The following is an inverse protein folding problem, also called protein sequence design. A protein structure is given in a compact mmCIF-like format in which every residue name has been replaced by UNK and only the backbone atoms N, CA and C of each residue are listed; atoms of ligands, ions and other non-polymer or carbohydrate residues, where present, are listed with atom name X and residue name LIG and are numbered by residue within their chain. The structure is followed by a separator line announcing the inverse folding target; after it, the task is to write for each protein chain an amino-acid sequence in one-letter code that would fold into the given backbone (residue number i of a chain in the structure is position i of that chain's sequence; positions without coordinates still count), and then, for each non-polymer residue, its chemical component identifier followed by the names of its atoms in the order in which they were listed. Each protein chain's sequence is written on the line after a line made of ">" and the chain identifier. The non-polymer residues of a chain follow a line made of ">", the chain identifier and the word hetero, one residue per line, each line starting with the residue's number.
data_IF_952243126393
#
_entry.id   IF_952243126393
#
_cell.length_a   1.000
_cell.length_b   1.000
_cell.length_c   1.000
_cell.angle_alpha   90.00
_cell.angle_beta   90.00
_cell.angle_gamma   90.00
#
_symmetry.space_group_name_H-M   'P 1'
#
loop_
_entity.id
_entity.type
_entity.pdbx_description
1 polymer ?
#
# COMPACT_ATOMS: atom_id res chain seq x y z
N UNK A 1 36.27 30.74 6.78
CA UNK A 1 36.39 29.60 7.72
C UNK A 1 34.56 29.69 7.43
N UNK A 2 33.61 29.14 6.62
CA UNK A 2 32.29 29.06 6.73
C UNK A 2 31.94 27.81 7.66
N UNK A 3 31.47 28.44 8.73
CA UNK A 3 31.28 27.71 9.69
C UNK A 3 30.36 26.39 8.75
N UNK A 4 30.65 24.82 8.80
CA UNK A 4 29.68 23.79 8.11
C UNK A 4 28.69 23.97 9.10
N UNK A 5 27.49 23.75 8.76
CA UNK A 5 26.18 24.38 9.47
C UNK A 5 25.81 22.78 9.52
N UNK A 6 25.93 22.29 10.73
CA UNK A 6 25.85 21.06 11.41
C UNK A 6 23.91 20.71 11.21
N UNK A 7 23.88 19.99 10.17
CA UNK A 7 22.50 19.82 10.46
C UNK A 7 21.82 18.94 11.09
N UNK A 8 21.05 19.26 12.13
CA UNK A 8 20.13 17.96 13.12
C UNK A 8 19.44 16.76 12.57
N UNK A 9 18.61 17.31 11.32
CA UNK A 9 18.02 16.27 10.33
C UNK A 9 17.98 16.57 9.40
N UNK A 10 18.43 15.40 8.44
CA UNK A 10 17.75 15.36 7.25
C UNK A 10 16.34 14.96 6.98
N UNK A 11 15.62 15.53 6.36
CA UNK A 11 14.54 15.07 5.91
C UNK A 11 14.34 14.99 4.21
N UNK A 12 14.10 13.58 3.69
CA UNK A 12 14.34 13.14 2.45
C UNK A 12 12.97 12.93 2.26
N UNK A 13 12.42 13.50 0.89
CA UNK A 13 11.25 13.53 -0.14
C UNK A 13 11.52 13.02 -1.44
N UNK A 14 11.13 11.79 -1.61
CA UNK A 14 10.74 11.40 -2.79
C UNK A 14 9.81 11.78 -3.49
N UNK A 15 9.46 12.13 -5.41
CA UNK A 15 8.49 12.86 -5.54
C UNK A 15 8.75 12.22 -7.15
N UNK A 16 7.31 12.13 -7.41
CA UNK A 16 6.60 11.43 -8.41
C UNK A 16 5.81 11.97 -8.84
N UNK A 17 4.97 13.28 -9.96
CA UNK A 17 3.89 13.70 -10.21
C UNK A 17 3.07 14.36 -9.02
N UNK A 18 3.55 15.10 -7.99
CA UNK A 18 3.64 15.53 -7.16
C UNK A 18 3.10 16.95 -7.14
N UNK A 19 2.37 17.94 -8.65
CA UNK A 19 2.52 18.88 -8.13
C UNK A 19 1.53 19.46 -7.22
N UNK A 20 0.44 18.79 -6.92
CA UNK A 20 -0.95 18.83 -6.46
C UNK A 20 -0.52 18.93 -4.88
N UNK A 21 0.35 18.39 -4.96
CA UNK A 21 0.80 18.43 -2.90
C UNK A 21 2.22 18.25 -2.28
N UNK A 22 3.24 18.50 -3.21
CA UNK A 22 4.33 18.94 -3.18
C UNK A 22 4.81 19.96 -2.05
N UNK A 23 4.13 20.95 -2.51
CA UNK A 23 4.12 22.32 -1.59
C UNK A 23 3.61 22.18 -0.27
N UNK A 24 2.56 21.67 -0.07
CA UNK A 24 2.08 21.46 1.05
C UNK A 24 2.77 20.46 2.31
N UNK A 25 3.70 19.63 1.41
CA UNK A 25 4.51 18.84 2.34
C UNK A 25 5.39 19.53 2.16
N UNK A 26 6.58 20.05 1.58
CA UNK A 26 7.41 20.95 1.83
C UNK A 26 7.27 22.34 3.02
N UNK A 27 6.26 23.11 2.80
CA UNK A 27 5.54 24.09 4.10
C UNK A 27 5.43 23.10 5.16
N UNK A 28 5.21 22.24 5.51
CA UNK A 28 4.90 21.20 6.52
C UNK A 28 6.19 21.38 7.36
N UNK A 29 7.46 20.98 6.89
CA UNK A 29 8.76 21.10 7.06
C UNK A 29 9.08 22.23 7.67
N UNK A 30 9.24 23.27 6.79
CA UNK A 30 9.45 24.61 7.30
C UNK A 30 8.75 25.43 8.38
N UNK A 31 7.50 24.81 8.92
CA UNK A 31 6.70 25.23 9.84
C UNK A 31 7.31 24.58 10.85
N UNK A 32 8.03 23.43 10.81
CA UNK A 32 8.46 22.93 11.92
C UNK A 32 9.52 24.07 13.01
N UNK A 33 9.72 23.97 14.50
CA UNK A 33 10.06 24.69 15.08
C UNK A 33 12.16 24.45 14.99
N UNK A 34 12.46 22.91 14.57
CA UNK A 34 13.54 22.98 14.18
C UNK A 34 14.20 23.51 13.04
N UNK A 35 14.85 24.47 13.52
CA UNK A 35 15.30 25.06 11.94
C UNK A 35 16.59 24.59 11.58
N UNK A 36 17.37 23.88 12.85
CA UNK A 36 18.77 22.85 11.90
C UNK A 36 17.88 21.32 11.28
N UNK A 37 17.32 21.99 9.75
CA UNK A 37 16.92 20.42 9.04
C UNK A 37 17.30 21.07 7.77
N UNK A 38 17.79 20.11 7.01
CA UNK A 38 17.91 20.23 5.15
C UNK A 38 16.66 19.35 5.07
N UNK A 39 16.01 19.73 4.25
CA UNK A 39 15.12 18.95 2.98
C UNK A 39 15.72 18.55 1.44
N UNK A 40 15.88 17.21 1.43
CA UNK A 40 16.54 16.40 0.34
C UNK A 40 15.34 15.87 -0.60
N UNK A 41 15.00 16.63 -1.72
CA UNK A 41 13.63 16.03 -2.82
C UNK A 41 14.63 15.43 -3.82
N UNK A 42 14.11 14.42 -3.97
CA UNK A 42 14.10 13.54 -5.25
C UNK A 42 13.55 13.43 -6.27
N UNK A 43 13.46 14.18 -6.99
CA UNK A 43 12.07 14.23 -8.47
C UNK A 43 12.72 12.86 -9.29
N UNK A 44 11.88 11.76 -9.20
CA UNK A 44 12.02 10.74 -9.87
C UNK A 44 10.96 10.43 -11.13
N UNK A 45 11.70 11.88 -12.31
CA UNK A 45 11.17 11.70 -13.45
C UNK A 45 9.49 12.35 -13.75
N UNK A 46 9.22 13.24 -13.01
CA UNK A 46 8.01 13.77 -12.69
C UNK A 46 7.59 14.45 -14.43
N UNK A 47 6.57 14.47 -14.76
CA UNK A 47 5.66 15.19 -16.23
C UNK A 47 5.04 16.02 -16.31
N UNK A 48 4.88 16.52 -14.77
CA UNK A 48 3.19 17.36 -14.39
C UNK A 48 4.50 18.64 -14.26
N UNK A 49 3.90 19.90 -13.37
CA UNK A 49 4.10 20.96 -12.75
C UNK A 49 5.31 20.62 -11.76
N UNK A 50 5.59 19.52 -11.07
CA UNK A 50 6.10 19.41 -9.90
C UNK A 50 7.62 19.62 -9.70
N UNK A 51 8.21 19.57 -11.08
CA UNK A 51 9.83 20.35 -11.40
C UNK A 51 9.79 21.74 -11.24
N UNK A 52 9.08 22.86 -11.54
CA UNK A 52 8.60 23.91 -11.50
C UNK A 52 8.85 24.64 -9.92
N UNK A 53 7.77 23.48 -9.28
CA UNK A 53 7.32 23.91 -7.62
C UNK A 53 9.19 23.75 -6.99
N UNK A 54 9.46 22.79 -7.59
CA UNK A 54 10.49 21.78 -6.32
C UNK A 54 11.95 22.81 -6.80
N UNK A 55 11.76 23.36 -8.34
CA UNK A 55 12.99 24.75 -8.50
C UNK A 55 12.63 25.91 -7.64
N UNK A 56 11.74 26.39 -7.25
CA UNK A 56 11.17 27.33 -6.74
C UNK A 56 11.44 27.57 -5.22
N UNK A 57 11.29 26.41 -4.79
CA UNK A 57 11.43 26.20 -3.55
C UNK A 57 13.05 26.46 -3.13
N UNK A 58 13.98 25.66 -4.10
CA UNK A 58 15.10 25.31 -3.78
C UNK A 58 16.18 26.90 -4.04
N UNK A 59 15.60 27.38 -4.66
CA UNK A 59 15.63 28.82 -4.88
C UNK A 59 16.04 29.99 -3.94
N UNK A 60 14.84 29.58 -3.07
CA UNK A 60 14.00 30.33 -1.65
C UNK A 60 14.81 29.55 -0.72
N UNK A 61 15.20 28.97 -0.46
CA UNK A 61 15.56 28.20 0.54
C UNK A 61 16.78 27.62 0.59
N UNK A 62 18.36 27.86 1.09
CA UNK A 62 19.37 27.09 1.30
C UNK A 62 19.21 26.09 1.88
N UNK A 63 18.55 25.22 2.45
CA UNK A 63 18.56 23.71 3.55
C UNK A 63 17.81 23.01 2.35
N UNK A 64 17.30 23.98 1.06
CA UNK A 64 16.44 22.28 0.27
C UNK A 64 16.99 22.08 -1.12
N UNK A 65 17.87 20.81 -0.95
CA UNK A 65 18.14 20.60 -2.17
C UNK A 65 17.48 19.92 -3.22
N UNK A 66 17.65 19.89 -4.59
CA UNK A 66 16.64 19.51 -5.65
C UNK A 66 17.85 18.34 -6.25
N UNK A 67 17.75 16.92 -6.20
CA UNK A 67 18.06 16.11 -7.00
C UNK A 67 16.98 15.42 -8.03
N UNK A 68 17.79 15.19 -8.88
CA UNK A 68 16.79 14.68 -10.43
C UNK A 68 16.95 12.86 -10.79
N UNK A 69 16.11 12.14 -11.02
CA UNK A 69 16.24 11.08 -11.33
C UNK A 69 15.43 10.57 -12.64
N UNK A 70 15.66 9.72 -13.80
CA UNK A 70 14.95 8.77 -14.32
C UNK A 70 13.71 7.79 -13.77
N UNK A 71 12.36 7.73 -13.98
CA UNK A 71 12.03 7.09 -13.11
C UNK A 71 12.30 5.71 -12.85
N UNK A 72 12.71 5.45 -11.60
CA UNK A 72 13.22 4.25 -10.89
C UNK A 72 12.46 4.15 -9.64
N UNK A 73 11.87 4.65 -9.05
CA UNK A 73 10.63 4.05 -8.25
C UNK A 73 11.49 5.23 -6.42
N UNK A 74 10.46 5.38 -5.60
CA UNK A 74 10.49 6.34 -4.53
C UNK A 74 11.90 5.38 -3.51
N UNK A 75 11.97 4.23 -3.56
CA UNK A 75 13.49 3.61 -2.69
C UNK A 75 14.68 3.94 -3.26
N UNK A 76 14.89 3.99 -4.51
CA UNK A 76 15.96 4.43 -5.52
C UNK A 76 16.04 6.22 -5.19
N UNK A 77 15.17 6.65 -5.43
CA UNK A 77 14.94 8.34 -5.04
C UNK A 77 15.46 8.67 -3.84
N UNK A 78 14.79 7.56 -2.57
CA UNK A 78 15.33 7.47 -1.44
C UNK A 78 16.85 7.62 -0.92
N UNK A 79 17.44 6.82 -1.71
CA UNK A 79 18.96 6.21 -1.49
C UNK A 79 19.84 7.22 -2.14
N UNK A 80 19.63 7.91 -3.26
CA UNK A 80 20.00 9.08 -3.94
C UNK A 80 20.28 10.12 -2.92
N UNK A 81 18.88 10.55 -1.92
CA UNK A 81 18.79 11.24 -1.13
C UNK A 81 20.01 10.83 0.33
N UNK A 82 20.01 9.82 0.53
CA UNK A 82 21.06 9.15 1.66
C UNK A 82 22.32 9.39 1.43
N UNK A 83 22.58 9.16 -0.03
CA UNK A 83 23.63 9.07 -0.38
C UNK A 83 24.49 11.08 -0.04
N UNK A 84 23.76 12.20 -0.28
CA UNK A 84 24.25 13.43 0.51
C UNK A 84 23.68 13.56 1.61
N UNK A 85 23.18 13.13 2.66
CA UNK A 85 22.25 13.35 3.68
C UNK A 85 23.55 14.21 4.66
N UNK A 86 22.88 14.93 5.16
CA UNK A 86 24.39 15.33 6.12
C UNK A 86 23.90 15.34 8.17
N UNK A 87 22.63 15.16 7.83
CA UNK A 87 21.47 15.54 9.45
C UNK A 87 22.84 14.35 10.00
N UNK A 88 22.55 14.79 11.30
CA UNK A 88 22.64 13.44 12.87
C UNK A 88 21.83 12.18 12.30
N UNK A 89 20.34 13.20 12.18
CA UNK A 89 19.34 11.85 11.84
C UNK A 89 18.82 11.99 10.69
N UNK A 90 17.95 10.80 10.01
CA UNK A 90 17.33 11.36 8.84
C UNK A 90 15.45 10.54 9.00
N UNK A 91 15.15 11.36 8.06
CA UNK A 91 13.44 11.13 8.26
C UNK A 91 12.94 10.94 6.78
N UNK A 92 11.88 10.89 6.92
CA UNK A 92 11.43 9.86 5.13
C UNK A 92 9.63 10.94 5.18
N UNK A 93 9.58 11.58 4.05
CA UNK A 93 8.41 12.03 4.38
C UNK A 93 8.03 12.21 2.70
N UNK A 94 6.44 10.99 2.87
CA UNK A 94 5.98 11.63 1.30
C UNK A 94 5.49 12.50 0.83
N UNK A 95 5.24 12.98 -0.79
CA UNK A 95 5.37 13.99 -1.47
C UNK A 95 3.90 14.52 -1.20
N UNK A 96 2.73 13.28 -1.06
CA UNK A 96 1.24 13.35 -1.07
C UNK A 96 0.78 13.84 0.53
N UNK A 97 1.91 13.53 1.76
CA UNK A 97 1.60 13.10 2.95
C UNK A 97 2.45 14.56 3.66
N UNK A 98 2.53 15.09 4.92
CA UNK A 98 2.59 16.06 5.96
C UNK A 98 3.26 15.79 7.36
N UNK A 99 4.04 16.57 7.52
CA UNK A 99 3.67 16.72 9.21
C UNK A 99 3.39 17.36 9.73
N UNK A 100 2.26 16.81 10.71
CA UNK A 100 1.00 17.46 11.72
C UNK A 100 1.60 18.25 12.89
N UNK A 101 2.39 18.03 13.66
CA UNK A 101 2.59 18.92 14.98
C UNK A 101 3.80 19.58 14.33
N UNK A 102 3.86 20.95 14.66
CA UNK A 102 4.98 21.54 14.22
C UNK A 102 6.25 21.67 15.50
N UNK A 103 6.17 21.28 16.00
CA UNK A 103 6.97 20.84 17.25
C UNK A 103 7.67 18.96 17.12
N UNK A 104 6.78 18.12 16.30
CA UNK A 104 7.80 16.87 16.15
C UNK A 104 8.48 16.19 16.18
N UNK A 105 9.43 17.13 15.44
CA UNK A 105 10.92 16.96 15.12
C UNK A 105 11.63 17.50 16.19
N UNK A 106 11.53 18.03 17.06
CA UNK A 106 12.28 18.92 18.19
C UNK A 106 11.73 17.65 19.40
N UNK A 107 10.52 16.93 19.37
CA UNK A 107 10.51 16.32 20.46
C UNK A 107 10.80 14.80 20.21
N UNK A 108 10.45 14.39 18.90
CA UNK A 108 11.08 12.97 18.51
C UNK A 108 13.18 13.11 19.15
N UNK A 109 13.75 14.32 18.36
CA UNK A 109 14.71 14.44 18.33
C UNK A 109 15.56 14.41 20.12
N UNK A 110 14.63 15.43 20.70
CA UNK A 110 14.92 15.15 22.43
C UNK A 110 14.88 13.63 23.05
N UNK A 111 13.66 12.89 22.60
CA UNK A 111 13.15 11.94 23.07
C UNK A 111 14.47 10.70 22.57
N UNK A 112 15.17 11.17 21.89
CA UNK A 112 15.84 9.96 21.31
C UNK A 112 17.30 10.24 21.94
N UNK A 113 17.87 11.46 22.16
CA UNK A 113 19.09 12.22 22.76
C UNK A 113 18.62 11.74 24.49
N UNK A 114 17.70 12.18 24.88
CA UNK A 114 17.13 12.00 26.38
C UNK A 114 17.54 10.34 26.83
N UNK A 115 17.21 9.61 25.94
CA UNK A 115 17.28 8.62 26.03
C UNK A 115 18.62 7.25 25.75
N UNK A 116 19.39 8.11 25.08
CA UNK A 116 20.42 7.99 24.20
C UNK A 116 20.43 7.07 23.40
N UNK A 117 19.56 7.04 22.50
CA UNK A 117 19.01 5.76 21.35
C UNK A 117 19.45 6.44 20.37
N UNK A 118 19.27 5.49 18.67
CA UNK A 118 19.80 5.91 17.37
C UNK A 118 18.63 5.75 16.85
N UNK A 119 17.33 5.48 17.27
CA UNK A 119 15.71 5.62 16.54
C UNK A 119 15.02 6.07 17.71
N UNK A 120 13.65 7.11 17.04
CA UNK A 120 12.63 7.22 17.76
C UNK A 120 11.73 7.16 16.80
N UNK A 121 10.57 7.16 17.43
CA UNK A 121 9.22 7.88 16.58
C UNK A 121 8.18 8.36 16.79
N UNK A 122 7.15 8.87 16.43
CA UNK A 122 6.41 9.55 16.43
C UNK A 122 4.64 9.20 16.06
N UNK A 123 3.81 9.72 16.32
CA UNK A 123 2.63 8.92 15.76
C UNK A 123 2.06 9.33 14.78
N UNK A 124 1.02 8.27 13.68
CA UNK A 124 0.97 8.85 12.76
C UNK A 124 -0.94 9.40 12.84
N UNK A 125 -1.32 9.91 11.87
CA UNK A 125 -2.75 10.39 11.57
C UNK A 125 -3.43 10.07 10.13
N UNK A 126 -4.45 10.01 10.47
CA UNK A 126 -5.32 9.56 8.97
C UNK A 126 -6.62 9.98 8.75
N UNK A 127 -6.55 10.56 7.49
CA UNK A 127 -7.73 11.04 7.08
C UNK A 127 -8.92 9.94 7.05
N UNK A 128 -10.06 9.36 7.58
CA UNK A 128 -10.42 7.89 7.43
C UNK A 128 -12.35 8.73 7.56
N UNK A 129 -12.53 9.13 6.01
CA UNK A 129 -14.20 9.38 5.95
C UNK A 129 -14.37 10.83 6.75
N UNK A 130 -13.34 11.51 6.70
CA UNK A 130 -13.71 13.38 7.35
C UNK A 130 -13.20 13.65 8.07
N UNK A 131 -12.77 12.09 9.00
CA UNK A 131 -12.32 12.10 10.54
C UNK A 131 -11.26 12.19 10.61
N UNK A 132 -9.92 13.16 11.07
CA UNK A 132 -8.79 12.73 11.65
C UNK A 132 -8.62 11.75 12.96
N UNK A 133 -8.39 10.73 12.62
CA UNK A 133 -8.09 9.68 13.57
C UNK A 133 -6.41 8.93 13.76
N UNK A 134 -5.95 8.64 14.84
CA UNK A 134 -4.67 8.15 14.89
C UNK A 134 -4.52 6.76 14.57
N UNK A 135 -3.42 6.58 13.65
CA UNK A 135 -3.41 4.72 13.09
C UNK A 135 -3.39 4.10 14.64
N UNK A 136 -3.99 3.00 14.50
CA UNK A 136 -3.57 2.03 15.78
C UNK A 136 -2.71 1.27 15.98
N UNK A 137 -1.64 1.66 15.57
CA UNK A 137 -0.07 0.89 15.42
C UNK A 137 0.26 0.61 16.45
N UNK A 138 0.87 2.15 17.01
CA UNK A 138 1.32 2.87 18.30
C UNK A 138 0.47 2.77 19.58
N UNK A 139 -0.84 2.80 19.20
CA UNK A 139 -2.05 2.78 20.30
C UNK A 139 -1.71 1.76 21.69
N UNK A 140 -0.94 0.71 21.58
CA UNK A 140 -1.22 -0.43 22.18
C UNK A 140 0.25 -0.16 23.17
N UNK A 141 0.80 0.84 22.58
CA UNK A 141 2.43 1.13 23.61
C UNK A 141 1.94 2.66 23.80
N UNK A 142 1.44 3.56 23.33
CA UNK A 142 1.68 4.83 24.20
C UNK A 142 0.09 5.43 25.09
N UNK A 143 0.34 4.42 26.38
CA UNK A 143 -0.28 4.76 27.64
C UNK A 143 -0.20 6.12 28.04
N UNK A 144 -1.43 7.00 28.37
CA UNK A 144 -1.12 7.93 29.53
C UNK A 144 -0.19 9.07 28.88
N UNK A 145 0.22 9.22 27.18
CA UNK A 145 1.26 10.35 26.90
C UNK A 145 2.17 10.16 27.34
N UNK A 146 2.86 8.92 28.09
CA UNK A 146 4.31 8.92 28.24
C UNK A 146 4.74 8.48 26.81
N UNK A 147 6.39 8.52 26.65
CA UNK A 147 7.51 8.00 26.13
C UNK A 147 7.75 6.97 26.52
N UNK A 148 7.63 6.18 25.58
CA UNK A 148 7.75 4.24 26.06
C UNK A 148 9.14 3.78 25.12
N UNK A 149 10.24 3.37 25.55
CA UNK A 149 11.04 2.43 25.01
C UNK A 149 10.75 1.13 24.56
N UNK A 150 11.00 0.74 23.72
CA UNK A 150 10.87 -0.51 22.73
C UNK A 150 12.09 -1.57 22.34
N UNK A 151 11.81 -2.54 23.00
CA UNK A 151 12.73 -3.46 22.29
C UNK A 151 12.84 -4.13 21.11
N UNK A 152 13.35 -4.57 19.87
CA UNK A 152 12.81 -4.74 18.60
C UNK A 152 12.52 -6.31 18.60
N UNK A 153 13.40 -6.74 19.72
CA UNK A 153 13.38 -8.59 19.50
C UNK A 153 11.82 -8.89 20.25
N UNK A 154 11.19 -7.84 21.00
CA UNK A 154 9.67 -8.29 21.34
C UNK A 154 8.83 -7.37 20.64
N UNK A 155 8.94 -6.52 19.85
CA UNK A 155 8.11 -5.62 18.67
C UNK A 155 8.00 -6.76 17.48
N UNK A 156 9.26 -6.38 16.80
CA UNK A 156 9.26 -7.06 15.35
C UNK A 156 8.36 -6.96 14.23
N UNK A 157 7.85 -5.74 14.03
CA UNK A 157 7.29 -4.82 13.17
C UNK A 157 7.53 -4.00 12.56
N UNK A 158 7.33 -4.43 11.09
CA UNK A 158 8.04 -3.73 10.00
C UNK A 158 7.07 -2.08 9.32
N UNK A 159 6.05 -1.65 9.54
CA UNK A 159 5.43 -1.43 8.87
C UNK A 159 5.66 0.41 9.56
N UNK A 160 4.65 1.51 9.03
CA UNK A 160 4.90 3.21 9.07
C UNK A 160 6.29 3.20 9.60
N UNK A 161 7.34 3.21 8.70
CA UNK A 161 8.72 3.36 8.59
C UNK A 161 8.80 5.02 8.34
N UNK A 162 8.02 5.90 7.92
CA UNK A 162 7.97 7.46 7.90
C UNK A 162 7.65 8.06 8.90
N UNK A 163 7.40 6.95 10.39
CA UNK A 163 7.18 7.91 11.36
C UNK A 163 8.61 7.54 12.17
N UNK A 164 9.44 7.09 11.71
CA UNK A 164 10.80 6.72 12.30
C UNK A 164 11.48 8.13 12.11
N UNK A 165 12.39 8.47 12.86
CA UNK A 165 13.65 9.36 12.81
C UNK A 165 15.10 8.24 13.40
N UNK A 166 15.99 8.02 12.66
CA UNK A 166 16.87 7.17 12.60
C UNK A 166 18.31 7.68 12.45
N UNK A 167 19.32 7.35 13.51
CA UNK A 167 20.32 7.83 13.38
C UNK A 167 21.21 7.32 11.98
N UNK A 168 21.61 8.71 10.54
CA UNK A 168 22.12 8.62 9.75
C UNK A 168 23.42 7.50 9.96
N UNK A 169 24.28 8.00 10.90
CA UNK A 169 25.56 6.95 11.29
C UNK A 169 25.13 5.63 11.44
N UNK A 170 24.03 5.43 12.12
CA UNK A 170 23.46 3.82 12.06
C UNK A 170 23.36 3.19 10.75
N UNK A 171 22.74 4.26 9.78
CA UNK A 171 21.85 3.73 8.74
C UNK A 171 23.36 3.31 7.42
N UNK A 172 24.53 4.48 7.44
CA UNK A 172 25.51 4.43 6.59
C UNK A 172 26.67 3.69 7.39
N UNK A 173 27.13 3.40 8.39
CA UNK A 173 27.67 2.55 9.08
C UNK A 173 27.43 0.64 8.24
N UNK A 174 26.22 0.46 8.90
CA UNK A 174 25.65 -0.61 8.43
C UNK A 174 25.19 -0.87 6.76
N UNK A 175 25.62 0.18 6.22
CA UNK A 175 25.26 0.19 4.41
C UNK A 175 24.00 -0.41 4.37
N UNK A 176 23.02 0.48 5.07
CA UNK A 176 21.20 -0.14 4.77
C UNK A 176 20.76 1.05 3.56
N UNK A 177 20.40 0.50 2.52
CA UNK A 177 19.48 1.12 1.86
C UNK A 177 18.44 0.35 1.17
N UNK A 178 17.48 1.53 0.53
CA UNK A 178 16.26 0.76 0.17
C UNK A 178 16.70 -0.54 -1.04
N UNK A 179 15.81 -1.43 -1.23
CA UNK A 179 16.18 -2.38 -2.36
C UNK A 179 15.56 -1.82 -3.56
N UNK A 180 16.19 -2.13 -4.96
CA UNK A 180 15.99 -2.27 -6.23
C UNK A 180 14.53 -2.89 -5.74
N UNK A 181 13.21 -2.19 -5.32
CA UNK A 181 11.87 -2.82 -5.40
C UNK A 181 10.97 -1.66 -6.04
N UNK A 182 10.26 -1.46 -6.75
CA UNK A 182 9.00 -0.52 -6.89
C UNK A 182 8.20 -0.58 -5.64
N UNK A 183 7.89 -1.78 -5.25
CA UNK A 183 6.97 -1.74 -3.97
C UNK A 183 7.61 -2.51 -2.90
N UNK A 184 6.95 -2.57 -1.59
CA UNK A 184 7.32 -3.55 -0.30
C UNK A 184 8.87 -3.41 -0.54
N UNK A 185 9.56 -1.98 -0.64
CA UNK A 185 11.12 -1.43 -0.85
C UNK A 185 11.18 -1.05 0.64
N UNK A 186 10.28 -0.76 1.60
CA UNK A 186 10.47 0.21 3.21
C UNK A 186 10.48 -0.96 4.40
N UNK A 187 9.52 -2.04 4.10
CA UNK A 187 10.00 -2.92 5.43
C UNK A 187 11.20 -3.74 5.61
N UNK A 188 11.73 -4.26 4.27
CA UNK A 188 13.34 -4.63 4.62
C UNK A 188 14.13 -3.51 4.84
N UNK A 189 14.20 -1.77 4.58
CA UNK A 189 14.94 -0.85 5.43
C UNK A 189 14.75 -0.95 6.53
N UNK A 190 13.25 -0.87 7.21
CA UNK A 190 13.00 -0.62 8.31
C UNK A 190 13.42 -1.32 9.04
N UNK A 191 13.18 -3.19 8.85
CA UNK A 191 13.69 -3.81 10.07
C UNK A 191 14.95 -4.11 10.02
N UNK A 192 15.84 -3.79 8.98
CA UNK A 192 17.29 -4.16 9.28
C UNK A 192 17.95 -2.83 10.26
N UNK A 193 17.38 -1.37 10.15
CA UNK A 193 17.47 -0.30 11.35
C UNK A 193 17.26 -0.87 12.69
N UNK A 194 15.68 -1.49 12.63
CA UNK A 194 15.16 -1.26 13.92
C UNK A 194 16.02 -2.98 14.89
N UNK A 195 16.42 -3.84 14.18
CA UNK A 195 17.66 -4.85 14.20
C UNK A 195 18.79 -4.39 14.87
N UNK A 196 19.49 -3.28 13.75
CA UNK A 196 20.68 -2.76 13.97
C UNK A 196 20.61 -2.14 15.77
N UNK A 197 19.34 -1.21 15.73
CA UNK A 197 19.64 -0.32 16.98
C UNK A 197 19.06 -0.76 17.99
N UNK A 198 18.33 -2.31 18.27
CA UNK A 198 18.03 -3.13 19.24
C UNK A 198 16.68 -2.32 20.08
N UNK A 199 16.56 -1.30 20.25
CA UNK A 199 15.85 -0.23 20.83
C UNK A 199 15.40 0.99 20.34
N UNK A 200 14.06 1.21 20.27
CA UNK A 200 14.05 2.59 19.92
C UNK A 200 12.62 3.18 20.66
N UNK A 201 12.57 4.75 21.21
CA UNK A 201 11.41 5.13 21.58
C UNK A 201 10.89 5.36 21.07
N UNK A 202 9.20 5.72 21.31
CA UNK A 202 8.02 6.00 20.94
C UNK A 202 7.29 7.48 21.59
N UNK A 203 7.52 8.13 20.79
CA UNK A 203 7.40 9.50 21.68
C UNK A 203 5.77 9.16 21.45
N UNK A 204 4.92 10.40 22.24
CA UNK A 204 3.70 10.69 21.95
C UNK A 204 3.56 12.01 21.43
N UNK A 205 4.05 12.22 20.16
CA UNK A 205 3.58 13.16 19.15
C UNK A 205 2.97 13.07 18.00
N UNK A 206 1.76 14.15 17.69
CA UNK A 206 0.83 13.48 16.67
C UNK A 206 2.21 13.95 15.38
N UNK A 207 3.06 13.27 14.76
CA UNK A 207 4.12 13.47 13.79
C UNK A 207 3.71 13.01 12.22
N UNK A 208 2.87 12.07 12.12
CA UNK A 208 3.18 12.18 10.34
C UNK A 208 1.54 11.90 9.71
N UNK A 209 1.33 12.57 8.72
CA UNK A 209 -0.37 13.23 8.75
C UNK A 209 -0.34 12.05 7.23
N UNK A 210 -0.97 11.00 7.22
CA UNK A 210 -0.98 10.46 6.11
C UNK A 210 -2.43 10.62 5.29
N UNK A 211 -1.95 11.01 4.05
CA UNK A 211 -3.28 11.39 3.14
C UNK A 211 -3.82 10.53 2.67
N UNK A 212 -4.69 9.48 2.96
CA UNK A 212 -5.37 8.15 2.61
C UNK A 212 -6.41 8.75 1.12
N UNK A 213 -5.64 9.09 -0.27
CA UNK A 213 -6.39 9.66 -1.51
C UNK A 213 -6.22 8.10 -2.14
N UNK A 214 -7.49 7.15 -2.30
CA UNK A 214 -7.53 6.65 -3.37
C UNK A 214 -5.89 6.23 -3.82
N UNK A 215 -4.58 5.20 -3.60
CA UNK A 215 -3.61 4.76 -4.07
C UNK A 215 -4.09 3.91 -4.80
N UNK A 216 -3.47 3.74 -6.14
CA UNK A 216 -4.02 2.72 -7.28
C UNK A 216 -3.45 1.67 -6.27
N UNK A 217 -4.16 0.71 -6.33
CA UNK A 217 -4.02 -0.72 -6.50
C UNK A 217 -3.28 -1.39 -6.88
N UNK A 218 -2.08 -2.28 -6.75
CA UNK A 218 -1.73 -3.20 -7.60
C UNK A 218 -2.28 -4.05 -8.74
N UNK A 219 -2.16 -3.07 -10.23
CA UNK A 219 -2.80 -3.60 -11.06
C UNK A 219 -1.43 -3.99 -12.61
N UNK A 220 0.08 -3.92 -12.09
CA UNK A 220 0.95 -4.13 -13.14
C UNK A 220 1.65 -5.75 -12.05
N UNK A 221 1.76 -6.50 -13.03
CA UNK A 221 2.50 -7.97 -12.95
C UNK A 221 3.81 -7.60 -12.44
N UNK A 222 4.74 -6.80 -12.70
CA UNK A 222 6.21 -6.43 -12.28
C UNK A 222 6.12 -5.95 -10.90
N UNK A 223 5.13 -5.26 -10.56
CA UNK A 223 4.73 -4.97 -8.93
C UNK A 223 4.08 -5.89 -7.98
N UNK A 224 3.61 -7.04 -8.24
CA UNK A 224 3.54 -8.48 -7.51
C UNK A 224 4.77 -9.06 -7.69
N UNK A 225 5.91 -9.15 -8.99
CA UNK A 225 7.21 -9.69 -8.55
C UNK A 225 8.08 -9.07 -7.56
N UNK A 226 8.21 -7.80 -7.12
CA UNK A 226 8.71 -6.81 -6.68
C UNK A 226 8.24 -7.48 -5.04
N UNK A 227 6.85 -7.18 -4.86
CA UNK A 227 5.78 -7.25 -3.54
C UNK A 227 6.32 -8.81 -3.01
N UNK A 228 6.32 -10.06 -3.63
CA UNK A 228 6.69 -11.47 -3.42
C UNK A 228 8.39 -11.33 -3.36
N UNK A 229 9.33 -10.57 -3.66
CA UNK A 229 10.75 -10.49 -3.69
C UNK A 229 11.11 -9.77 -2.15
N UNK A 230 9.96 -8.50 -1.87
CA UNK A 230 10.21 -7.89 -0.54
C UNK A 230 9.78 -9.05 0.40
N UNK A 231 8.58 -9.62 0.69
CA UNK A 231 7.94 -10.97 1.15
C UNK A 231 9.08 -11.72 1.10
N UNK A 232 9.46 -12.83 0.31
CA UNK A 232 10.46 -13.29 1.04
C UNK A 232 11.39 -12.98 1.38
N UNK A 233 12.20 -11.91 1.07
CA UNK A 233 13.33 -11.58 1.55
C UNK A 233 13.18 -11.16 3.14
N UNK A 234 12.07 -10.76 3.73
CA UNK A 234 11.75 -10.50 4.77
C UNK A 234 11.70 -11.73 5.96
N UNK A 235 11.03 -12.75 4.58
CA UNK A 235 10.67 -13.69 5.61
C UNK A 235 12.21 -14.63 6.06
N UNK A 236 13.13 -14.85 5.24
CA UNK A 236 14.62 -14.90 4.72
C UNK A 236 15.07 -14.35 5.95
N UNK A 237 14.56 -13.08 6.35
CA UNK A 237 15.76 -12.24 7.38
C UNK A 237 14.77 -12.73 8.81
N UNK A 238 13.46 -12.70 8.85
CA UNK A 238 12.90 -13.31 10.08
C UNK A 238 13.34 -14.19 11.12
N UNK A 239 13.06 -16.01 9.91
CA UNK A 239 13.71 -17.06 10.33
C UNK A 239 15.53 -17.11 10.86
N UNK A 240 16.11 -16.49 9.73
CA UNK A 240 17.48 -15.64 10.04
C UNK A 240 17.90 -15.85 11.52
N UNK A 241 17.22 -14.75 12.20
CA UNK A 241 17.50 -13.75 13.37
C UNK A 241 16.42 -14.63 14.65
N UNK A 242 15.48 -15.61 14.00
CA UNK A 242 14.50 -16.10 15.27
C UNK A 242 13.39 -15.30 15.48
N UNK A 243 12.83 -14.31 14.47
CA UNK A 243 12.09 -13.50 14.75
C UNK A 243 10.74 -14.09 14.82
N UNK A 244 9.86 -14.41 15.77
CA UNK A 244 8.69 -15.18 15.10
C UNK A 244 7.84 -14.26 15.26
N UNK A 245 7.24 -13.33 15.71
CA UNK A 245 6.53 -12.26 15.41
C UNK A 245 6.33 -11.58 13.93
N UNK A 246 7.79 -11.42 13.37
CA UNK A 246 7.65 -10.89 12.68
C UNK A 246 7.82 -11.50 11.26
N UNK A 247 7.64 -12.74 11.54
CA UNK A 247 7.18 -14.54 10.86
C UNK A 247 5.81 -14.33 10.74
N UNK A 248 5.43 -14.41 11.51
CA UNK A 248 3.53 -14.65 11.68
C UNK A 248 3.23 -13.24 11.11
N UNK A 249 3.58 -12.01 11.19
CA UNK A 249 3.56 -10.53 10.21
C UNK A 249 3.61 -10.87 8.73
N UNK A 250 4.56 -11.61 8.37
CA UNK A 250 5.06 -11.74 6.88
C UNK A 250 4.10 -12.66 6.01
N UNK A 251 3.86 -14.10 6.98
CA UNK A 251 3.02 -14.83 6.85
C UNK A 251 1.52 -14.68 6.71
N UNK A 252 1.21 -13.44 7.15
CA UNK A 252 -0.07 -13.17 7.61
C UNK A 252 -0.77 -11.94 6.72
N UNK A 253 0.25 -11.70 5.92
CA UNK A 253 0.17 -10.86 4.78
C UNK A 253 -0.34 -11.79 3.28
N UNK A 254 0.88 -12.80 3.32
CA UNK A 254 0.35 -13.74 2.91
C UNK A 254 -0.62 -14.64 2.33
N UNK A 255 -1.45 -14.77 3.46
CA UNK A 255 -2.89 -15.39 3.41
C UNK A 255 -3.68 -14.10 3.57
N UNK A 256 -3.28 -12.77 3.33
CA UNK A 256 -4.41 -11.61 3.60
C UNK A 256 -4.73 -12.11 1.70
N UNK A 257 -6.65 -11.89 1.75
CA UNK A 257 -7.09 -12.13 0.42
C UNK A 257 -6.86 -11.12 -0.75
N UNK A 258 -6.51 -9.84 -0.19
CA UNK A 258 -6.18 -8.80 -0.81
C UNK A 258 -5.28 -8.98 -1.56
N UNK A 259 -3.81 -9.70 -1.05
CA UNK A 259 -2.97 -10.07 -1.44
C UNK A 259 -2.55 -11.43 -1.95
N UNK A 260 -3.36 -12.22 -1.67
CA UNK A 260 -3.84 -13.13 -2.91
C UNK A 260 -4.10 -13.19 -4.17
N UNK A 261 -5.19 -12.31 -4.21
CA UNK A 261 -5.98 -11.88 -4.94
C UNK A 261 -4.83 -11.04 -6.79
N UNK A 262 -3.96 -10.40 -6.00
CA UNK A 262 -2.93 -9.57 -6.80
C UNK A 262 -2.07 -10.72 -7.33
N UNK A 263 -2.42 -11.98 -6.63
CA UNK A 263 -0.69 -12.73 -6.66
C UNK A 263 -1.46 -13.99 -8.04
N UNK A 264 -2.60 -14.34 -7.53
CA UNK A 264 -3.72 -15.21 -8.69
C UNK A 264 -3.71 -14.30 -10.08
N UNK A 265 -3.90 -12.88 -10.15
CA UNK A 265 -3.88 -12.09 -11.29
C UNK A 265 -2.72 -11.98 -12.19
N UNK A 266 -1.65 -11.95 -11.85
CA UNK A 266 -0.38 -11.87 -12.10
C UNK A 266 0.01 -13.14 -12.89
N UNK A 267 0.00 -14.85 -11.48
CA UNK A 267 -0.44 -15.95 -12.35
C UNK A 267 -1.06 -15.87 -13.53
N UNK A 268 -2.41 -15.79 -13.45
CA UNK A 268 -3.35 -15.68 -14.91
C UNK A 268 -2.61 -14.82 -16.22
N UNK A 269 -1.28 -14.12 -15.98
CA UNK A 269 -0.92 -13.73 -17.03
C UNK A 269 0.54 -13.94 -17.10
N UNK A 270 0.54 -15.09 -17.14
CA UNK A 270 1.48 -16.01 -17.22
C UNK A 270 3.19 -15.40 -16.32
N UNK A 271 2.83 -14.80 -15.69
CA UNK A 271 3.84 -14.11 -14.85
C UNK A 271 4.66 -15.23 -13.84
N UNK A 272 5.53 -16.77 -14.84
CA UNK A 272 6.30 -17.32 -14.35
C UNK A 272 7.24 -16.81 -13.46
N UNK A 273 8.00 -15.92 -13.02
CA UNK A 273 8.38 -15.12 -12.03
C UNK A 273 7.93 -15.14 -10.59
N UNK A 274 6.23 -14.84 -10.95
CA UNK A 274 5.59 -14.57 -9.53
C UNK A 274 5.77 -16.32 -8.78
N UNK A 275 5.20 -17.22 -9.81
CA UNK A 275 5.23 -18.55 -9.64
C UNK A 275 6.83 -19.36 -8.99
N UNK A 276 7.60 -18.90 -9.31
CA UNK A 276 8.44 -19.31 -8.81
C UNK A 276 9.45 -18.43 -7.49
N UNK A 277 9.08 -17.29 -7.64
CA UNK A 277 8.85 -16.36 -5.92
C UNK A 277 8.40 -17.40 -4.69
N UNK A 278 6.83 -17.88 -5.26
CA UNK A 278 5.78 -18.70 -4.39
C UNK A 278 6.11 -19.82 -3.95
N UNK A 279 7.14 -20.56 -4.96
CA UNK A 279 7.33 -21.86 -4.71
C UNK A 279 8.60 -21.59 -3.56
N UNK A 280 9.63 -20.76 -3.58
CA UNK A 280 10.93 -20.30 -3.16
C UNK A 280 10.03 -19.98 -1.34
N UNK A 281 9.62 -18.87 -1.44
CA UNK A 281 8.47 -18.76 -0.12
C UNK A 281 7.97 -20.22 0.58
N UNK A 282 7.16 -20.47 -0.19
CA UNK A 282 6.54 -21.88 0.05
C UNK A 282 7.83 -23.00 0.55
N UNK A 283 8.75 -23.16 -0.01
CA UNK A 283 10.25 -23.88 0.36
C UNK A 283 10.58 -23.36 1.56
N UNK A 284 10.82 -21.98 2.62
CA UNK A 284 11.20 -21.79 3.40
C UNK A 284 10.12 -21.78 4.24
N UNK A 285 8.85 -21.84 4.42
CA UNK A 285 8.04 -22.11 5.16
C UNK A 285 7.68 -23.74 5.29
N UNK A 286 8.20 -24.76 4.71
CA UNK A 286 7.84 -26.10 5.00
C UNK A 286 9.15 -26.11 5.61
N UNK A 287 10.54 -26.03 5.21
CA UNK A 287 11.95 -26.17 6.08
C UNK A 287 11.49 -25.85 7.44
N UNK A 288 11.04 -24.47 7.63
CA UNK A 288 11.10 -23.93 9.06
C UNK A 288 9.60 -25.03 10.02
N UNK A 289 9.03 -25.26 9.37
CA UNK A 289 7.84 -26.89 9.75
C UNK A 289 6.70 -25.55 9.91
N UNK A 290 6.50 -24.07 9.52
CA UNK A 290 5.44 -23.09 9.77
C UNK A 290 4.38 -24.17 8.88
N UNK A 291 3.01 -24.06 9.56
CA UNK A 291 2.03 -24.70 8.95
C UNK A 291 1.37 -24.18 8.25
N UNK A 292 1.82 -23.03 7.41
CA UNK A 292 1.24 -22.38 5.98
C UNK A 292 1.53 -22.95 4.63
N UNK A 293 0.94 -23.35 4.07
CA UNK A 293 1.60 -23.96 2.45
C UNK A 293 0.57 -22.90 1.86
N UNK A 294 1.23 -21.87 1.26
CA UNK A 294 0.57 -21.24 0.39
C UNK A 294 0.03 -21.59 -0.68
N UNK A 295 0.67 -22.19 -1.02
CA UNK A 295 -0.04 -22.89 -2.77
C UNK A 295 -1.69 -23.60 -2.34
N UNK A 296 -1.40 -24.24 -1.50
CA UNK A 296 -2.34 -25.09 -0.73
C UNK A 296 -3.48 -23.79 0.00
N UNK A 297 -3.40 -22.76 0.49
CA UNK A 297 -4.22 -21.62 0.71
C UNK A 297 -4.72 -21.06 -0.01
N UNK A 298 -4.18 -20.82 -1.53
CA UNK A 298 -4.37 -20.07 -2.33
C UNK A 298 -5.19 -21.00 -3.22
N UNK A 299 -5.30 -22.20 -3.48
CA UNK A 299 -5.72 -23.19 -3.79
C UNK A 299 -7.46 -23.42 -3.61
N UNK A 300 -7.59 -23.46 -1.86
CA UNK A 300 -8.36 -23.38 -1.09
C UNK A 300 -9.25 -22.26 -1.33
N UNK A 301 -8.46 -21.07 -1.32
CA UNK A 301 -9.47 -19.98 -1.53
C UNK A 301 -10.21 -20.09 -2.93
N UNK A 302 -9.14 -19.89 -4.18
CA UNK A 302 -10.02 -20.56 -5.44
C UNK A 302 -11.32 -20.90 -5.21
N UNK A 303 -10.94 -22.82 -4.50
CA UNK A 303 -11.63 -23.12 -4.05
C UNK A 303 -13.33 -22.99 -3.60
N UNK A 304 -12.82 -22.34 -2.40
CA UNK A 304 -14.04 -21.76 -1.62
C UNK A 304 -14.84 -20.61 -2.68
N UNK A 305 -14.13 -19.81 -3.52
CA UNK A 305 -14.66 -18.47 -4.23
C UNK A 305 -15.56 -19.59 -4.85
N UNK A 306 -14.85 -20.57 -5.49
CA UNK A 306 -15.82 -21.40 -6.58
C UNK A 306 -16.73 -21.75 -6.11
N UNK A 307 -16.69 -22.83 -4.65
CA UNK A 307 -18.01 -23.54 -4.11
C UNK A 307 -18.98 -22.37 -4.36
N UNK A 308 -18.82 -21.43 -3.43
CA UNK A 308 -20.02 -20.32 -3.06
C UNK A 308 -20.93 -19.48 -4.24
N UNK A 309 -19.72 -19.48 -5.17
CA UNK A 309 -20.07 -18.77 -6.47
C UNK A 309 -21.06 -19.63 -7.44
N UNK A 310 -20.64 -21.03 -7.32
CA UNK A 310 -21.34 -21.70 -8.02
C UNK A 310 -22.57 -22.41 -7.79
N UNK A 311 -23.20 -22.07 -6.02
CA UNK A 311 -23.79 -22.40 -6.07
C UNK A 311 -24.92 -21.16 -6.11
N UNK A 312 -24.14 -19.97 -6.14
CA UNK A 312 -25.50 -18.74 -6.38
C UNK A 312 -25.63 -18.66 -8.38
N UNK A 313 -24.62 -19.26 -8.76
CA UNK A 313 -25.49 -19.44 -10.42
C UNK A 313 -26.17 -20.13 -10.50
N UNK A 314 -26.04 -21.26 -9.74
CA UNK A 314 -26.93 -22.14 -9.88
C UNK A 314 -28.30 -22.39 -9.44
N UNK A 315 -28.63 -21.14 -8.62
CA UNK A 315 -29.96 -20.32 -8.30
C UNK A 315 -30.15 -18.96 -9.57
N UNK A 316 -29.37 -18.37 -9.91
CA UNK A 316 -29.48 -17.48 -11.35
C UNK A 316 -29.83 -18.55 -12.08
N UNK A 317 -29.46 -19.74 -12.98
CA UNK A 317 -29.81 -20.44 -13.88
C UNK A 317 -31.42 -20.72 -13.77
N UNK A 318 -32.20 -20.37 -12.33
CA UNK A 318 -33.69 -20.76 -12.21
C UNK A 318 -34.30 -19.01 -12.86
N UNK A 319 -33.48 -18.28 -12.79
CA UNK A 319 -34.03 -16.25 -13.16
C UNK A 319 -33.68 -16.18 -14.43
N UNK A 320 -32.32 -16.78 -15.07
CA UNK A 320 -31.59 -16.12 -16.10
C UNK A 320 -31.21 -17.59 -17.35
N UNK A 321 -32.32 -17.74 -18.33
CA UNK A 321 -31.87 -18.09 -19.67
C UNK A 321 -30.53 -18.56 -19.65
N UNK A 322 -29.81 -20.19 -19.81
CA UNK A 322 -28.56 -20.43 -19.85
C UNK A 322 -28.29 -19.59 -21.66
N UNK A 323 -27.06 -20.09 -21.70
CA UNK A 323 -26.42 -18.96 -23.00
C UNK A 323 -26.93 -17.66 -22.68
N UNK A 324 -27.53 -16.48 -21.82
CA UNK A 324 -27.79 -15.63 -21.80
C UNK A 324 -26.31 -14.15 -22.14
N UNK A 325 -26.58 -13.58 -22.71
CA UNK A 325 -25.62 -12.66 -22.39
C UNK A 325 -25.81 -11.68 -21.59
N UNK A 326 -24.84 -11.12 -20.53
CA UNK A 326 -24.95 -10.60 -19.34
C UNK A 326 -24.02 -9.77 -19.12
N UNK A 327 -23.88 -8.82 -18.75
CA UNK A 327 -23.31 -7.49 -18.29
C UNK A 327 -23.08 -7.72 -16.07
N UNK A 328 -21.54 -7.51 -16.28
CA UNK A 328 -21.91 -7.85 -15.03
C UNK A 328 -21.09 -6.48 -14.07
N UNK A 329 -22.09 -6.39 -12.88
CA UNK A 329 -21.64 -4.96 -12.63
C UNK A 329 -21.32 -5.03 -11.30
N UNK A 330 -20.42 -4.27 -11.09
CA UNK A 330 -19.46 -4.56 -9.58
C UNK A 330 -17.93 -5.13 -10.31
N UNK A 331 -17.30 -4.47 -9.71
CA UNK A 331 -16.04 -5.29 -9.74
C UNK A 331 -15.22 -4.64 -8.69
N UNK A 332 -15.81 -5.03 -7.58
CA UNK A 332 -15.40 -5.69 -6.09
C UNK A 332 -15.05 -7.59 -5.77
N UNK A 333 -15.20 -7.73 -4.58
CA UNK A 333 -14.59 -9.18 -4.35
C UNK A 333 -15.60 -10.12 -5.06
N UNK A 334 -17.44 -9.88 -4.90
CA UNK A 334 -18.19 -10.15 -5.13
C UNK A 334 -18.26 -10.13 -6.76
N UNK A 335 -18.09 -9.02 -7.49
CA UNK A 335 -17.87 -9.13 -8.77
C UNK A 335 -17.15 -10.11 -9.30
N UNK A 336 -15.42 -10.40 -8.75
CA UNK A 336 -14.38 -11.40 -9.66
C UNK A 336 -14.97 -12.70 -8.92
N UNK A 337 -15.40 -13.14 -7.93
CA UNK A 337 -16.33 -14.46 -7.44
C UNK A 337 -17.12 -14.97 -8.48
N UNK A 338 -17.92 -13.78 -8.83
CA UNK A 338 -19.03 -14.63 -9.86
C UNK A 338 -18.46 -14.44 -11.16
N UNK A 339 -17.62 -13.57 -11.90
CA UNK A 339 -16.98 -13.34 -13.07
C UNK A 339 -16.39 -14.62 -13.52
N UNK A 340 -15.69 -15.32 -12.38
CA UNK A 340 -14.52 -16.46 -12.04
C UNK A 340 -15.49 -18.09 -12.48
N UNK A 341 -16.75 -17.77 -11.60
CA UNK A 341 -17.61 -18.86 -11.54
C UNK A 341 -18.29 -19.20 -12.70
N UNK A 342 -19.00 -17.61 -13.40
CA UNK A 342 -19.83 -17.99 -14.67
C UNK A 342 -18.64 -18.73 -15.79
N UNK A 343 -17.55 -18.11 -15.68
CA UNK A 343 -16.59 -18.46 -16.62
C UNK A 343 -16.45 -19.91 -16.73
N UNK A 344 -15.94 -20.48 -15.46
CA UNK A 344 -15.83 -21.87 -15.66
C UNK A 344 -16.96 -22.38 -15.63
N UNK A 345 -18.07 -22.48 -15.08
CA UNK A 345 -19.71 -23.21 -15.27
C UNK A 345 -19.90 -23.17 -17.13
N UNK A 346 -19.43 -22.15 -17.45
CA UNK A 346 -19.68 -21.53 -19.17
C UNK A 346 -21.76 -21.41 -19.78
N UNK A 347 -22.40 -21.37 -18.31
CA UNK A 347 -23.70 -21.00 -18.55
C UNK A 347 -24.65 -19.69 -18.78
N UNK A 348 -23.54 -18.90 -18.91
CA UNK A 348 -23.70 -17.58 -19.11
C UNK A 348 -22.53 -16.94 -20.23
N UNK A 349 -22.53 -16.14 -21.28
CA UNK A 349 -21.50 -15.42 -21.42
C UNK A 349 -21.19 -13.80 -21.35
N UNK A 350 -20.45 -13.63 -20.28
CA UNK A 350 -20.02 -12.58 -19.70
C UNK A 350 -19.65 -11.06 -20.89
N UNK A 351 -20.32 -10.34 -21.32
CA UNK A 351 -20.41 -9.91 -22.87
C UNK A 351 -19.36 -7.88 -21.78
N UNK A 352 -19.76 -7.83 -20.98
CA UNK A 352 -19.60 -6.69 -20.16
C UNK A 352 -18.94 -6.85 -19.19
N UNK A 353 -17.98 -5.92 -18.22
CA UNK A 353 -17.88 -5.67 -16.73
C UNK A 353 -17.78 -4.12 -16.31
N UNK A 354 -19.19 -3.66 -15.97
CA UNK A 354 -18.84 -2.63 -15.15
C UNK A 354 -18.95 -2.04 -14.10
N UNK A 355 -18.17 -1.13 -13.41
CA UNK A 355 -17.99 -0.69 -11.84
C UNK A 355 -17.78 0.95 -11.89
N UNK A 356 -18.49 1.75 -11.58
CA UNK A 356 -18.30 3.14 -11.05
C UNK A 356 -17.16 3.23 -10.88
N UNK A 357 -16.70 2.96 -10.03
CA UNK A 357 -15.36 3.42 -9.06
C UNK A 357 -13.84 2.70 -9.97
N UNK A 358 -13.87 1.55 -10.53
CA UNK A 358 -13.12 0.56 -10.75
C UNK A 358 -12.56 0.79 -12.65
N UNK A 359 -13.39 1.48 -13.14
CA UNK A 359 -13.50 1.94 -14.29
C UNK A 359 -11.85 2.16 -14.85
N UNK A 360 -11.12 1.39 -16.15
CA UNK A 360 -10.33 1.34 -16.64
C UNK A 360 -9.22 0.14 -15.83
N UNK A 361 -9.63 -0.58 -15.01
CA UNK A 361 -9.07 -1.86 -14.14
C UNK A 361 -9.35 -2.61 -15.25
N UNK A 362 -8.38 -3.80 -14.98
CA UNK A 362 -8.18 -5.26 -15.99
C UNK A 362 -8.20 -6.22 -14.80
N UNK A 363 -8.96 -7.05 -15.44
CA UNK A 363 -9.40 -8.40 -14.32
C UNK A 363 -9.66 -9.82 -15.53
N UNK A 364 -9.29 -10.69 -15.60
CA UNK A 364 -9.14 -11.85 -16.20
C UNK A 364 -9.71 -11.72 -17.90
N UNK A 365 -8.20 -11.27 -18.11
CA UNK A 365 -8.49 -10.60 -19.27
C UNK A 365 -9.90 -10.04 -19.95
N UNK A 366 -10.13 -9.01 -18.94
CA UNK A 366 -11.20 -7.66 -19.49
C UNK A 366 -10.86 -6.71 -18.44
N UNK A 367 -11.44 -5.60 -19.13
CA UNK A 367 -11.51 -4.33 -19.36
C UNK A 367 -12.85 -3.84 -18.33
N UNK A 368 -12.80 -3.27 -17.27
CA UNK A 368 -13.71 -2.87 -16.50
C UNK A 368 -14.27 -1.33 -16.89
N UNK A 369 -15.32 -1.39 -17.40
CA UNK A 369 -15.90 0.35 -18.19
C UNK A 369 -16.67 0.51 -17.19
N UNK A 370 -17.20 2.16 -17.85
CA UNK A 370 -17.77 2.95 -16.31
C UNK A 370 -19.61 2.33 -16.86
N UNK A 371 -20.40 2.82 -16.25
CA UNK A 371 -22.11 2.78 -15.91
C UNK A 371 -22.57 3.58 -17.58
N UNK A 372 -21.64 4.46 -18.20
CA UNK A 372 -21.86 5.36 -19.55
C UNK A 372 -21.49 4.11 -20.63
N UNK A 373 -20.94 3.19 -20.37
CA UNK A 373 -20.68 2.46 -21.75
C UNK A 373 -21.81 0.95 -21.76
N UNK A 374 -22.75 1.08 -20.99
CA UNK A 374 -23.87 -0.09 -21.23
C UNK A 374 -24.60 -0.47 -22.01
N UNK A 375 -24.61 1.36 -22.33
CA UNK A 375 -26.11 0.95 -23.43
C UNK A 375 -24.76 0.62 -24.88
N UNK A 376 -23.79 0.44 -25.17
CA UNK A 376 -23.32 -0.15 -26.20
C UNK A 376 -22.85 -1.02 -26.23
N UNK A 377 -23.64 -2.07 -25.25
CA UNK A 377 -23.72 -3.83 -25.34
C UNK A 377 -24.83 -4.10 -25.87
N UNK A 378 -24.91 -5.08 -26.71
CA UNK A 378 -26.08 -5.74 -26.77
C UNK A 378 -26.78 -6.85 -25.93
N UNK A 379 -26.93 -6.65 -24.72
CA UNK A 379 -27.29 -7.83 -23.62
C UNK A 379 -28.29 -8.31 -23.38
N UNK A 380 -28.54 -9.45 -22.70
CA UNK A 380 -30.06 -10.11 -22.24
C UNK A 380 -30.28 -9.53 -20.63
N UNK A 381 -29.63 -9.18 -19.77
CA UNK A 381 -29.24 -9.41 -18.24
C UNK A 381 -28.14 -8.48 -18.33
N UNK A 382 -28.10 -7.65 -16.93
CA UNK A 382 -27.48 -7.43 -15.63
C UNK A 382 -27.25 -7.65 -14.43
N UNK A 383 -25.85 -8.44 -14.15
CA UNK A 383 -26.14 -9.48 -13.03
C UNK A 383 -25.50 -7.85 -11.98
N UNK A 384 -26.07 -7.54 -10.90
CA UNK A 384 -25.81 -6.58 -9.79
C UNK A 384 -25.08 -7.41 -8.62
N UNK A 385 -23.40 -7.23 -8.60
CA UNK A 385 -22.81 -8.06 -7.81
C UNK A 385 -22.65 -7.17 -6.79
N UNK A 386 -22.89 -6.85 -5.97
CA UNK A 386 -22.83 -5.82 -4.91
C UNK A 386 -23.43 -6.41 -3.60
N UNK A 387 -22.67 -6.41 -2.67
CA UNK A 387 -23.02 -7.07 -1.29
C UNK A 387 -24.03 -6.44 -0.32
N UNK A 388 -23.47 -5.45 -0.67
CA UNK A 388 -24.83 -4.38 0.58
C UNK A 388 -25.92 -3.81 -0.41
N UNK A 389 -27.56 -4.60 0.48
CA UNK A 389 -28.44 -4.25 -0.40
C UNK A 389 -29.12 -3.02 -0.81
N UNK A 390 -28.21 -2.21 0.43
CA UNK A 390 -29.02 -0.31 -0.03
C UNK A 390 -27.96 0.27 -1.34
N UNK A 391 -26.79 -0.17 -1.09
CA UNK A 391 -26.01 -0.13 -2.44
C UNK A 391 -26.50 -0.56 -3.40
N UNK A 392 -26.58 -1.75 -4.13
CA UNK A 392 -27.55 -2.38 -5.23
C UNK A 392 -28.54 -1.91 -5.51
N UNK A 393 -29.29 -1.69 -4.58
CA UNK A 393 -30.71 -0.76 -4.67
C UNK A 393 -30.53 0.67 -5.65
N UNK A 394 -29.42 1.07 -5.21
CA UNK A 394 -28.94 2.86 -5.38
C UNK A 394 -28.28 2.51 -7.11
N UNK A 395 -27.23 1.29 -7.52
CA UNK A 395 -27.19 1.01 -8.80
C UNK A 395 -28.36 0.72 -9.55
N UNK A 396 -29.40 -0.27 -8.84
CA UNK A 396 -30.66 -0.25 -9.67
C UNK A 396 -31.32 0.77 -10.35
N UNK A 397 -31.32 1.91 -9.39
CA UNK A 397 -32.14 3.33 -9.62
C UNK A 397 -31.27 3.75 -10.80
N UNK A 398 -29.96 3.89 -10.83
CA UNK A 398 -29.02 4.83 -11.42
C UNK A 398 -29.19 4.02 -12.87
N UNK A 399 -29.19 2.73 -12.96
CA UNK A 399 -29.71 2.21 -14.27
C UNK A 399 -30.90 2.02 -15.10
N UNK A 400 -32.15 2.39 -14.20
CA UNK A 400 -33.36 2.80 -14.22
C UNK A 400 -33.27 3.87 -15.46
N UNK A 401 -32.56 4.97 -14.91
CA UNK A 401 -32.42 6.68 -14.89
C UNK A 401 -31.57 6.24 -16.17
N UNK A 402 -30.95 5.49 -16.67
CA UNK A 402 -30.21 5.38 -17.79
C UNK A 402 -31.26 4.68 -18.82
N UNK A 403 -32.61 4.25 -18.98
CA UNK A 403 -33.56 3.64 -19.49
C UNK A 403 -33.05 2.22 -19.47
N UNK A 404 -32.91 1.35 -18.79
CA UNK A 404 -32.34 -0.04 -18.32
C UNK A 404 -33.81 -0.27 -17.72
N UNK A 405 -34.57 -1.45 -18.39
CA UNK A 405 -35.69 -2.55 -18.03
C UNK A 405 -35.20 -2.96 -16.56
N UNK A 406 -36.50 -2.73 -15.44
CA UNK A 406 -36.06 -3.81 -14.45
C UNK A 406 -35.82 -4.93 -14.50
N UNK A 407 -36.70 -5.62 -15.43
CA UNK A 407 -36.64 -6.96 -15.38
C UNK A 407 -35.60 -7.61 -15.98
N UNK A 408 -34.46 -6.80 -17.17
CA UNK A 408 -32.96 -6.93 -16.81
C UNK A 408 -32.03 -7.33 -15.62
N UNK A 409 -32.78 -6.73 -14.45
CA UNK A 409 -31.68 -6.47 -13.75
C UNK A 409 -31.53 -7.58 -12.38
N UNK A 410 -30.53 -8.40 -11.94
CA UNK A 410 -30.68 -9.28 -11.28
C UNK A 410 -29.78 -9.04 -9.82
N UNK A 411 -30.30 -8.79 -9.17
CA UNK A 411 -29.52 -8.62 -7.64
C UNK A 411 -28.68 -10.00 -7.32
N UNK A 412 -27.62 -9.66 -6.81
CA UNK A 412 -26.67 -10.73 -5.98
C UNK A 412 -27.77 -11.33 -4.75
N UNK A 413 -27.93 -10.79 -4.06
CA UNK A 413 -29.07 -10.52 -2.73
C UNK A 413 -30.01 -11.40 -2.70
N UNK A 414 -30.81 -11.00 -3.63
CA UNK A 414 -32.29 -11.50 -3.86
C UNK A 414 -32.46 -13.23 -4.06
N UNK A 415 -31.15 -13.77 -4.21
CA UNK A 415 -31.33 -14.92 -4.59
C UNK A 415 -31.25 -15.77 -3.27
N UNK A 416 -32.12 -16.39 -2.79
CA UNK A 416 -32.32 -16.82 -1.75
C UNK A 416 -31.78 -18.76 -1.24
N UNK A 417 -30.84 -18.22 -0.60
CA UNK A 417 -30.12 -19.41 -0.33
C UNK A 417 -30.93 -20.30 0.56
#
# INVERSE_FOLDING_TARGET
>A
MKRDQSFKVSIIIPVFNGEKTIGKCIDSVLAQSMKQCEILCCDDGSTDGTINILDQYSKNHKNIVLLKQENRGAGLARNKCLEIARGEFICFLDADDFYYDNHALDNIYDGIKKHNLSVGCGLMLKNVEGKVIQAPFFRNYVKEGKEVIVNFKDYQYDGYFVCYMMSRKLIVENNIGFPDLRRFQDPPFLVQCLDIAQRFVIIPTEFYYCNINNKKRFTDPKVVNDMLKGLKWQLEFAINHSYQHLTEVVTNRLNDISYASHIINALSEDNFQALDLLMDINRLLSNEKIKLDILRFMISEIRNIDFNCKKVIYEFENEIPRNSRIILYGAGKKGMELFSAITEMKNFEVIGWVDKYKRGQYYFGRTVVGIDKITAFSFDYILIAIQSPSVAESVKNELRDIGIPSDKMILYHQVKG
#
